data_IF_850875970567
#
_entry.id   IF_850875970567
#
_cell.length_a   1.000
_cell.length_b   1.000
_cell.length_c   1.000
_cell.angle_alpha   90.00
_cell.angle_beta   90.00
_cell.angle_gamma   90.00
#
_symmetry.space_group_name_H-M   'P 1'
#
loop_
_entity.id
_entity.type
_entity.pdbx_description
1 polymer ?
#
# COMPACT_ATOMS: atom_id res chain seq x y z
N UNK A 1 10.43 -2.70 4.50
CA UNK A 1 9.21 -1.97 4.76
C UNK A 1 8.37 -3.38 5.59
N UNK A 2 7.86 -2.93 6.58
CA UNK A 2 7.24 -4.13 7.28
C UNK A 2 5.57 -3.76 7.27
N UNK A 3 5.10 -3.10 6.78
CA UNK A 3 3.79 -2.81 6.42
C UNK A 3 3.42 -3.99 5.26
N UNK A 4 2.11 -4.69 5.25
CA UNK A 4 1.59 -5.48 3.58
C UNK A 4 0.54 -6.75 4.86
N UNK A 5 0.25 -7.33 3.16
CA UNK A 5 -0.46 -8.40 3.62
C UNK A 5 -0.11 -9.44 2.46
N UNK A 6 0.11 -10.76 2.65
CA UNK A 6 -0.11 -11.98 2.13
C UNK A 6 -0.75 -11.39 0.53
N UNK A 7 -2.26 -11.00 0.97
CA UNK A 7 -2.84 -11.22 0.01
C UNK A 7 -2.66 -10.30 -1.35
N UNK A 8 -1.71 -9.77 -0.93
CA UNK A 8 -0.98 -8.78 -2.27
C UNK A 8 -0.46 -10.01 -3.25
N UNK A 9 -0.03 -11.15 -2.43
CA UNK A 9 0.85 -12.32 -3.46
C UNK A 9 -0.35 -12.48 -4.74
N UNK A 10 -1.65 -12.95 -4.18
CA UNK A 10 -2.76 -13.84 -4.54
C UNK A 10 -3.38 -12.80 -5.70
N UNK A 11 -2.75 -11.59 -6.13
CA UNK A 11 -3.67 -10.91 -7.12
C UNK A 11 -2.78 -10.51 -8.22
N UNK A 12 -2.82 -10.81 -9.30
CA UNK A 12 -2.11 -10.88 -10.22
C UNK A 12 -2.26 -9.17 -11.07
N UNK A 13 -0.85 -8.77 -10.80
CA UNK A 13 -1.13 -7.14 -10.92
C UNK A 13 -0.92 -6.12 -9.66
N UNK A 14 -0.70 -6.57 -8.73
CA UNK A 14 -0.49 -5.68 -7.13
C UNK A 14 1.02 -5.12 -7.64
N UNK A 15 2.29 -5.47 -8.26
CA UNK A 15 3.10 -5.00 -8.17
C UNK A 15 3.19 -4.07 -9.51
N UNK A 16 2.62 -4.08 -10.42
CA UNK A 16 1.83 -2.81 -11.58
C UNK A 16 1.57 -2.16 -10.83
N UNK A 17 0.64 -1.83 -9.59
CA UNK A 17 -0.54 -1.11 -9.17
C UNK A 17 0.54 -0.20 -8.37
N UNK A 18 1.05 -1.08 -7.67
CA UNK A 18 2.45 -0.07 -6.64
C UNK A 18 3.35 0.61 -7.32
N UNK A 19 3.52 0.25 -8.64
CA UNK A 19 4.45 0.88 -9.46
C UNK A 19 3.79 2.28 -9.56
N UNK A 20 2.33 1.92 -10.13
CA UNK A 20 1.95 3.38 -10.16
C UNK A 20 1.57 4.28 -9.53
N UNK A 21 1.29 3.68 -8.11
CA UNK A 21 1.23 4.49 -7.22
C UNK A 21 2.83 5.55 -6.67
N UNK A 22 3.72 4.57 -7.28
CA UNK A 22 5.17 4.82 -7.08
C UNK A 22 5.31 6.21 -8.29
N UNK A 23 4.89 6.02 -9.15
CA UNK A 23 4.85 6.96 -10.18
C UNK A 23 4.12 8.51 -10.09
N UNK A 24 2.78 8.43 -9.21
CA UNK A 24 1.95 9.50 -8.16
C UNK A 24 3.08 10.00 -7.29
N UNK A 25 3.66 9.25 -6.31
CA UNK A 25 3.94 10.14 -5.44
C UNK A 25 5.60 10.69 -5.79
N UNK A 26 6.39 10.17 -7.12
CA UNK A 26 7.41 10.86 -7.42
C UNK A 26 7.34 11.75 -8.14
N UNK A 27 5.94 11.93 -9.09
CA UNK A 27 5.38 12.86 -9.79
C UNK A 27 5.43 14.40 -8.22
N UNK A 28 4.48 14.18 -7.45
CA UNK A 28 4.22 15.02 -6.94
C UNK A 28 5.17 15.74 -5.57
N UNK A 29 6.36 14.34 -5.33
CA UNK A 29 7.64 14.93 -4.63
C UNK A 29 8.48 14.29 -4.42
N UNK A 30 8.70 14.01 -5.78
CA UNK A 30 9.98 14.02 -6.26
C UNK A 30 11.14 12.84 -6.27
N UNK A 31 11.97 12.36 -7.07
CA UNK A 31 12.60 11.17 -7.07
C UNK A 31 13.25 11.35 -5.64
N UNK A 32 13.22 10.57 -4.65
CA UNK A 32 13.62 10.18 -3.71
C UNK A 32 13.20 8.83 -2.83
N UNK A 33 14.47 7.91 -2.31
CA UNK A 33 14.20 6.98 -1.65
C UNK A 33 12.71 7.68 -0.64
N UNK A 34 12.65 8.66 -0.12
CA UNK A 34 11.51 8.85 0.79
C UNK A 34 10.37 9.04 -0.15
N UNK A 35 10.14 9.55 -1.28
CA UNK A 35 8.74 9.56 -2.37
C UNK A 35 8.60 7.47 -2.48
N UNK A 36 9.23 7.31 -2.91
CA UNK A 36 9.02 5.43 -3.59
C UNK A 36 8.98 5.05 -1.58
N UNK A 37 9.65 5.30 -0.77
CA UNK A 37 9.44 4.49 0.30
C UNK A 37 7.60 4.72 1.41
N UNK A 38 7.70 6.37 0.84
CA UNK A 38 5.74 6.31 1.30
C UNK A 38 4.69 5.93 0.53
N UNK A 39 5.44 5.75 -1.24
CA UNK A 39 4.03 5.19 -1.31
C UNK A 39 3.87 3.57 -1.34
N UNK A 40 5.07 2.72 -1.56
CA UNK A 40 4.67 1.98 -1.24
C UNK A 40 4.55 1.51 0.17
N UNK A 41 4.68 2.30 1.45
CA UNK A 41 3.93 1.53 2.78
C UNK A 41 2.81 2.28 2.41
N UNK A 42 2.15 3.37 2.22
CA UNK A 42 0.87 3.84 1.37
C UNK A 42 0.21 2.61 1.25
N UNK A 43 0.36 2.05 0.50
CA UNK A 43 -0.01 0.92 -0.62
C UNK A 43 -0.34 -0.35 0.12
N UNK A 44 0.65 -0.80 1.38
CA UNK A 44 0.96 -1.31 2.09
C UNK A 44 -0.22 -1.80 3.30
N UNK A 45 -0.23 -0.40 3.85
CA UNK A 45 -1.00 0.21 4.74
C UNK A 45 -2.78 -0.15 4.28
N UNK A 46 -2.80 0.28 2.86
CA UNK A 46 -4.04 0.22 2.52
C UNK A 46 -4.44 -1.75 2.56
N UNK A 47 -3.62 -2.35 1.61
CA UNK A 47 -3.60 -3.40 1.67
C UNK A 47 -4.06 -4.55 3.50
N UNK A 48 -3.35 -3.74 4.32
CA UNK A 48 -3.65 -4.64 5.55
C UNK A 48 -5.10 -3.71 6.24
N UNK A 49 -5.52 -2.28 5.93
CA UNK A 49 -6.95 -2.34 6.10
C UNK A 49 -7.80 -2.86 5.07
N UNK A 50 -7.42 -2.87 4.03
CA UNK A 50 -8.38 -4.22 2.68
C UNK A 50 -9.28 -5.90 3.67
N UNK A 51 -8.05 -6.05 4.53
CA UNK A 51 -8.08 -7.42 5.27
C UNK A 51 -8.86 -7.19 6.55
N UNK A 52 -8.38 -6.09 7.63
CA UNK A 52 -9.06 -5.54 8.37
C UNK A 52 -9.99 -5.26 8.67
N UNK A 53 -10.88 -4.58 7.42
CA UNK A 53 -12.23 -4.38 7.13
C UNK A 53 -13.30 -4.96 6.98
N UNK A 54 -13.06 -6.19 6.80
CA UNK A 54 -14.36 -7.66 6.60
C UNK A 54 -13.67 -8.55 5.66
N UNK A 55 -14.79 -9.40 5.85
CA UNK A 55 -14.87 -10.57 4.65
C UNK A 55 -14.19 -10.65 3.89
N UNK A 56 -12.44 -10.98 3.60
CA UNK A 56 -12.11 -10.56 2.22
C UNK A 56 -12.54 -12.69 1.90
N UNK A 57 -12.79 -13.24 0.70
CA UNK A 57 -12.85 -14.11 0.25
C UNK A 57 -12.10 -15.40 -0.29
N UNK A 58 -10.97 -14.21 -0.84
CA UNK A 58 -10.26 -14.57 -1.74
C UNK A 58 -9.68 -13.50 -2.56
N UNK A 59 -8.95 -14.02 -3.31
CA UNK A 59 -8.19 -12.69 -4.70
C UNK A 59 -9.03 -12.09 -5.07
N UNK A 60 -10.15 -11.94 -5.55
CA UNK A 60 -11.46 -11.10 -6.36
C UNK A 60 -11.74 -10.13 -4.98
N UNK A 61 -11.66 -10.78 -4.14
CA UNK A 61 -12.48 -9.82 -3.12
C UNK A 61 -11.99 -8.71 -2.13
N UNK A 62 -10.83 -9.45 -2.20
CA UNK A 62 -9.74 -8.27 -1.63
C UNK A 62 -9.34 -7.64 -2.35
N UNK A 63 -9.38 -7.91 -4.18
CA UNK A 63 -8.40 -6.64 -5.08
C UNK A 63 -9.79 -5.29 -4.95
N UNK A 64 -10.78 -5.66 -5.00
CA UNK A 64 -12.24 -4.83 -4.72
C UNK A 64 -12.17 -3.78 -3.38
N UNK A 65 -11.74 -4.87 -2.16
CA UNK A 65 -11.29 -4.24 -1.02
C UNK A 65 -10.36 -3.35 -1.04
N UNK A 66 -9.40 -4.07 -1.76
CA UNK A 66 -7.74 -2.88 -1.75
C UNK A 66 -7.71 -1.56 -2.28
N UNK A 67 -8.82 -1.75 -3.34
CA UNK A 67 -8.80 -0.57 -4.39
C UNK A 67 -9.75 0.60 -3.35
N UNK A 68 -10.57 0.00 -2.55
CA UNK A 68 -11.57 1.06 -2.00
C UNK A 68 -10.83 1.38 -0.93
N UNK A 69 -9.74 0.89 -0.30
CA UNK A 69 -9.13 0.91 1.32
C UNK A 69 -7.92 1.80 0.20
N UNK A 70 -7.37 2.11 -1.24
CA UNK A 70 -6.96 3.19 -1.45
C UNK A 70 -7.48 4.60 -1.53
N UNK A 71 -8.63 3.99 -1.96
CA UNK A 71 -9.63 5.74 -1.98
C UNK A 71 -9.79 5.85 -0.88
N UNK A 72 -10.24 5.39 0.33
CA UNK A 72 -10.57 5.78 1.79
C UNK A 72 -9.05 5.93 2.83
N UNK A 73 -7.97 6.21 2.38
CA UNK A 73 -7.09 6.29 3.07
C UNK A 73 -6.89 7.82 3.47
N UNK A 74 -6.70 7.70 4.57
CA UNK A 74 -6.78 9.09 5.42
C UNK A 74 -5.32 8.73 5.96
N UNK A 75 -4.34 10.49 6.07
CA UNK A 75 -3.82 10.76 6.61
C UNK A 75 -3.21 10.40 8.40
N UNK A 76 -4.14 9.76 8.99
CA UNK A 76 -4.21 9.40 10.18
C UNK A 76 -4.19 7.66 10.45
N UNK A 77 -4.54 6.96 8.96
CA UNK A 77 -4.57 5.98 9.31
C UNK A 77 -2.90 5.09 9.00
N UNK A 78 -2.33 6.40 7.75
CA UNK A 78 -0.90 6.41 7.90
C UNK A 78 -0.26 6.08 8.87
N UNK A 79 -0.08 7.72 9.30
CA UNK A 79 0.36 7.98 10.74
C UNK A 79 0.37 7.21 11.88
N UNK A 80 -0.38 6.80 11.98
CA UNK A 80 -1.02 5.59 12.64
C UNK A 80 -0.09 4.48 12.90
N UNK A 81 -0.05 2.98 11.56
CA UNK A 81 0.21 2.37 10.82
C UNK A 81 1.28 2.08 10.43
N UNK A 82 2.29 3.33 9.87
CA UNK A 82 3.74 3.34 9.51
C UNK A 82 4.82 2.36 9.72
N UNK A 83 4.93 1.99 9.32
CA UNK A 83 6.23 1.14 9.72
C UNK A 83 7.47 0.80 8.78
N UNK A 84 8.12 1.66 8.69
CA UNK A 84 9.32 1.86 8.00
C UNK A 84 10.57 1.88 8.79
N UNK A 85 11.56 0.65 8.56
CA UNK A 85 13.18 0.61 9.23
C UNK A 85 14.02 1.17 7.79
N UNK A 86 14.82 2.49 8.17
CA UNK A 86 15.73 2.58 6.79
C UNK A 86 17.18 1.95 7.77
N UNK A 87 17.71 0.82 6.92
CA UNK A 87 18.91 0.44 6.91
C UNK A 87 20.27 1.34 5.80
N UNK A 88 20.48 1.68 7.10
CA UNK A 88 21.55 2.43 6.41
C UNK A 88 22.77 1.26 5.53
N UNK A 89 23.13 1.27 4.12
CA UNK A 89 24.17 1.00 3.25
C UNK A 89 25.53 1.43 3.80
#
# INVERSE_FOLDING_TARGET
>A
MDNGSDMLETVSGTGCMVSSVIGCYVGACGTSVESVSAAISVFNIAAEKAVEGGKVFGPGSFKTKLLDSVYGLTKDDVDGSIRMELRKV
#
